data_IF_206423020717
#
_entry.id   IF_206423020717
#
_cell.length_a   1.000
_cell.length_b   1.000
_cell.length_c   1.000
_cell.angle_alpha   90.00
_cell.angle_beta   90.00
_cell.angle_gamma   90.00
#
_symmetry.space_group_name_H-M   'P 1'
#
loop_
_entity.id
_entity.type
_entity.pdbx_description
1 polymer ?
#
# COMPACT_ATOMS: atom_id res chain seq x y z
N UNK A 1 -2.85 12.39 8.65
CA UNK A 1 -3.62 12.22 7.25
C UNK A 1 -5.05 12.02 7.48
N UNK A 2 -6.09 12.30 7.37
CA UNK A 2 -7.68 11.99 7.11
C UNK A 2 -8.17 10.93 6.39
N UNK A 3 -9.32 10.52 7.26
CA UNK A 3 -10.18 9.34 6.68
C UNK A 3 -10.32 9.43 5.26
N UNK A 4 -10.76 10.75 4.51
CA UNK A 4 -10.72 10.80 2.89
C UNK A 4 -9.79 10.00 2.19
N UNK A 5 -8.40 11.46 2.26
CA UNK A 5 -7.24 11.22 2.14
C UNK A 5 -6.58 10.11 1.77
N UNK A 6 -6.67 9.24 3.06
CA UNK A 6 -6.09 7.72 3.40
C UNK A 6 -7.24 6.89 2.21
N UNK A 7 -8.12 7.02 2.35
CA UNK A 7 -9.04 5.96 0.98
C UNK A 7 -8.52 6.11 0.06
N UNK A 8 -8.75 7.73 -0.58
CA UNK A 8 -7.95 8.00 -2.01
C UNK A 8 -6.51 7.89 -2.62
N UNK A 9 -5.41 8.11 -1.39
CA UNK A 9 -4.35 7.04 -1.00
C UNK A 9 -4.14 5.23 -1.68
N UNK A 10 -5.17 4.68 -0.96
CA UNK A 10 -5.24 3.60 -1.30
C UNK A 10 -5.58 2.89 -2.90
N UNK A 11 -6.58 3.46 -3.08
CA UNK A 11 -6.98 3.51 -4.60
C UNK A 11 -5.91 3.73 -5.71
N UNK A 12 -4.88 4.98 -5.39
CA UNK A 12 -3.89 5.44 -6.38
C UNK A 12 -3.16 4.14 -6.01
N UNK A 13 -3.01 3.74 -5.21
CA UNK A 13 -1.39 2.68 -4.92
C UNK A 13 -2.46 1.43 -5.41
N UNK A 14 -3.28 1.22 -5.54
CA UNK A 14 -3.91 0.10 -6.38
C UNK A 14 -3.66 0.29 -7.42
N UNK A 15 -4.04 1.10 -8.29
CA UNK A 15 -3.95 1.77 -9.91
C UNK A 15 -2.58 1.51 -10.20
N UNK A 16 -1.55 1.86 -9.16
CA UNK A 16 -0.11 1.83 -10.14
C UNK A 16 0.32 0.35 -10.07
N UNK A 17 -0.35 -0.31 -8.77
CA UNK A 17 0.56 -1.90 -8.55
C UNK A 17 0.03 -2.59 -9.93
N UNK A 18 -1.44 -2.02 -10.12
CA UNK A 18 -2.03 -2.72 -11.73
C UNK A 18 -1.66 -2.40 -13.22
N UNK A 19 -1.16 -0.80 -12.98
CA UNK A 19 -0.40 -0.57 -14.24
C UNK A 19 1.20 -1.26 -14.37
N UNK A 20 1.62 -1.51 -12.96
CA UNK A 20 3.15 -2.24 -13.17
C UNK A 20 2.87 -4.00 -13.24
N UNK A 21 1.92 -4.34 -12.83
CA UNK A 21 1.88 -5.68 -13.02
C UNK A 21 1.50 -6.13 -14.22
N UNK A 22 0.66 -5.30 -15.19
CA UNK A 22 0.19 -4.91 -16.49
C UNK A 22 1.17 -5.00 -17.31
N UNK A 23 1.91 -3.84 -17.34
CA UNK A 23 3.55 -3.70 -18.37
C UNK A 23 4.32 -4.72 -17.99
N UNK A 24 4.95 -4.83 -16.82
CA UNK A 24 5.91 -5.58 -16.83
C UNK A 24 5.90 -6.97 -16.13
N UNK A 25 4.43 -7.49 -16.24
CA UNK A 25 3.78 -9.00 -16.38
C UNK A 25 4.30 -9.25 -15.02
N UNK A 26 4.44 -8.81 -14.04
CA UNK A 26 4.30 -9.19 -12.63
C UNK A 26 3.46 -9.55 -11.42
N UNK A 27 2.57 -10.89 -12.34
CA UNK A 27 1.26 -11.03 -11.45
C UNK A 27 1.53 -11.49 -9.67
N UNK A 28 2.71 -11.77 -9.31
CA UNK A 28 3.00 -11.60 -8.12
C UNK A 28 2.87 -10.27 -7.34
N UNK A 29 1.98 -9.12 -7.61
CA UNK A 29 2.06 -8.10 -7.25
C UNK A 29 0.55 -8.28 -6.68
N UNK A 30 -0.44 -9.13 -7.20
CA UNK A 30 -2.13 -9.34 -6.92
C UNK A 30 -1.83 -9.58 -5.08
N UNK A 31 -0.77 -9.80 -4.07
CA UNK A 31 -1.49 -10.40 -2.94
C UNK A 31 -1.21 -8.37 -2.56
N UNK A 32 -0.64 -7.87 -2.94
CA UNK A 32 0.18 -6.08 -2.58
C UNK A 32 -1.50 -5.74 -3.01
N UNK A 33 -2.04 -6.05 -4.30
CA UNK A 33 -3.92 -5.38 -3.96
C UNK A 33 -4.80 -6.21 -3.38
N UNK A 34 -4.49 -7.28 -2.75
CA UNK A 34 -5.17 -7.88 -1.90
C UNK A 34 -5.01 -7.29 -0.45
N UNK A 35 -3.76 -6.77 -0.12
CA UNK A 35 -3.47 -6.06 1.32
C UNK A 35 -4.47 -4.83 1.61
N UNK A 36 -3.94 -4.34 0.65
CA UNK A 36 -4.82 -2.43 -0.09
C UNK A 36 -6.09 -2.77 0.64
N UNK A 37 -6.97 -3.69 -0.56
CA UNK A 37 -8.25 -4.47 -0.15
C UNK A 37 -8.58 -4.71 1.01
N UNK A 38 -7.83 -5.56 1.54
CA UNK A 38 -8.52 -5.35 3.52
C UNK A 38 -7.86 -4.12 3.92
N UNK A 39 -6.69 -3.42 3.70
CA UNK A 39 -6.70 -1.95 4.96
C UNK A 39 -7.92 -0.88 4.29
N UNK A 40 -8.42 -1.14 3.22
CA UNK A 40 -9.70 -0.16 3.11
C UNK A 40 -11.23 -0.63 3.83
N UNK A 41 -11.61 -1.98 3.88
CA UNK A 41 -12.24 -2.92 4.55
C UNK A 41 -12.17 -2.83 6.35
N UNK A 42 -11.12 -3.04 6.54
CA UNK A 42 -10.53 -2.43 8.24
C UNK A 42 -10.60 -1.07 8.71
N UNK A 43 -10.52 -0.05 7.31
CA UNK A 43 -10.32 1.43 7.63
C UNK A 43 -11.40 2.12 7.87
N UNK A 44 -12.79 1.26 6.54
CA UNK A 44 -14.31 1.88 6.66
C UNK A 44 -14.85 1.34 8.07
N UNK A 45 -14.34 0.16 8.66
CA UNK A 45 -14.87 -0.47 9.83
C UNK A 45 -14.28 0.01 11.14
N UNK A 46 -13.24 1.06 10.89
CA UNK A 46 -12.17 1.57 11.87
C UNK A 46 -11.62 0.62 12.97
N UNK A 47 -11.06 -0.82 12.08
CA UNK A 47 -10.47 -1.78 13.18
C UNK A 47 -8.94 -1.20 13.05
N UNK A 48 -8.44 -0.29 12.21
CA UNK A 48 -7.01 -0.61 12.31
C UNK A 48 -6.55 -0.05 13.61
N UNK A 49 -5.79 -0.79 14.01
CA UNK A 49 -4.90 -0.34 15.10
C UNK A 49 -3.38 -0.19 15.18
N UNK A 50 -3.23 -0.78 13.97
CA UNK A 50 -1.71 -0.98 13.73
C UNK A 50 -1.22 -0.72 12.51
N UNK A 51 -0.22 -0.50 12.21
CA UNK A 51 -0.06 -0.22 10.21
C UNK A 51 0.22 -1.82 10.02
N UNK A 52 -0.54 -2.34 8.89
CA UNK A 52 -0.29 -3.93 8.65
C UNK A 52 0.38 -3.45 7.26
N UNK A 53 1.01 -2.51 6.94
CA UNK A 53 1.60 -2.54 5.49
C UNK A 53 3.28 -2.17 6.13
N UNK A 54 3.27 -2.65 7.22
CA UNK A 54 4.73 -2.25 8.06
C UNK A 54 5.78 -3.36 6.92
N UNK A 55 6.78 -2.69 5.96
CA UNK A 55 7.42 -3.12 5.40
C UNK A 55 7.42 -2.91 3.91
N UNK A 56 6.50 -2.64 3.47
CA UNK A 56 5.54 -3.06 1.97
C UNK A 56 6.53 -2.93 1.07
N UNK A 57 7.35 -1.88 0.96
CA UNK A 57 8.20 -1.63 -0.02
C UNK A 57 9.37 -2.43 -0.35
N UNK A 58 10.07 -3.03 1.02
CA UNK A 58 10.91 -4.20 1.30
C UNK A 58 10.33 -5.56 0.64
N UNK A 59 9.00 -5.91 1.07
CA UNK A 59 8.46 -6.99 0.19
C UNK A 59 8.28 -7.07 -1.32
N UNK A 60 7.92 -5.98 -1.64
CA UNK A 60 8.29 -5.93 -3.25
C UNK A 60 10.11 -6.37 -3.62
N UNK A 61 10.64 -5.26 -2.97
CA UNK A 61 12.08 -5.45 -3.44
C UNK A 61 12.88 -6.82 -3.54
N UNK A 62 12.30 -7.39 -2.24
CA UNK A 62 13.03 -9.01 -2.18
C UNK A 62 12.19 -10.24 -2.88
N UNK A 63 11.26 -9.57 -3.61
CA UNK A 63 10.42 -10.91 -4.48
C UNK A 63 11.08 -10.83 -6.32
N UNK A 64 11.78 -9.46 -6.28
CA UNK A 64 11.64 -8.83 -7.61
C UNK A 64 13.29 -8.98 -7.63
N UNK A 65 13.59 -8.65 -6.53
CA UNK A 65 15.41 -7.97 -6.45
C UNK A 65 15.87 -6.50 -6.69
N UNK A 66 14.31 -5.73 -7.14
CA UNK A 66 14.75 -4.60 -8.28
C UNK A 66 14.09 -3.63 -6.62
N UNK A 67 15.22 -2.88 -6.07
CA UNK A 67 15.08 -1.91 -5.54
C UNK A 67 15.11 -0.36 -6.05
N UNK A 68 14.79 -0.33 -7.34
CA UNK A 68 14.98 0.63 -7.86
C UNK A 68 13.84 1.28 -8.99
N UNK A 69 12.74 -0.01 -9.03
CA UNK A 69 11.43 0.29 -9.20
C UNK A 69 10.79 1.40 -8.55
N UNK A 70 10.22 2.30 -9.49
CA UNK A 70 9.39 3.47 -8.96
C UNK A 70 8.27 2.94 -8.06
N UNK A 71 7.80 2.02 -8.45
CA UNK A 71 6.83 1.22 -7.10
C UNK A 71 7.19 0.97 -6.15
N UNK A 72 8.05 0.86 -5.73
CA UNK A 72 8.63 1.16 -4.34
C UNK A 72 8.98 2.30 -3.61
N UNK A 73 9.12 3.16 -4.15
CA UNK A 73 8.79 4.59 -3.75
C UNK A 73 7.23 4.73 -3.54
N UNK A 74 6.22 4.20 -4.41
CA UNK A 74 4.50 4.18 -4.16
C UNK A 74 4.29 3.60 -2.68
N UNK A 75 5.03 2.11 -2.49
CA UNK A 75 4.26 1.27 -2.02
C UNK A 75 4.83 1.73 -0.27
N UNK A 76 6.24 2.26 -0.27
CA UNK A 76 6.80 3.24 1.02
C UNK A 76 5.98 4.68 1.80
N UNK A 77 5.41 5.20 0.56
CA UNK A 77 4.16 6.61 0.64
C UNK A 77 3.35 5.79 1.56
N UNK A 78 2.56 4.50 0.65
CA UNK A 78 1.64 3.84 1.06
C UNK A 78 1.59 3.78 2.31
N UNK A 79 2.65 3.45 3.24
CA UNK A 79 3.06 2.72 4.44
C UNK A 79 2.86 3.95 5.22
N UNK A 80 3.82 4.98 4.81
CA UNK A 80 3.67 6.43 6.16
C UNK A 80 2.54 6.66 5.68
N UNK A 81 1.44 6.77 4.91
CA UNK A 81 0.49 7.26 5.04
C UNK A 81 -0.83 6.60 6.02
N UNK A 82 -0.92 5.91 6.17
CA UNK A 82 -1.14 4.70 7.58
C UNK A 82 -0.69 4.74 8.57
N UNK A 83 0.75 5.20 8.64
CA UNK A 83 1.33 5.51 10.08
C UNK A 83 1.15 7.23 10.34
N UNK A 84 0.90 7.82 9.31
CA UNK A 84 0.33 9.53 9.72
C UNK A 84 -1.17 9.17 9.96
N UNK A 85 -1.99 8.41 9.68
CA UNK A 85 -3.23 8.18 9.93
C UNK A 85 -3.30 8.15 11.46
N UNK A 86 -2.65 7.11 11.61
CA UNK A 86 -2.51 5.94 13.22
C UNK A 86 -2.27 6.99 14.28
N UNK A 87 -1.29 8.01 13.45
CA UNK A 87 -0.44 9.15 14.82
C UNK A 87 -1.98 10.00 14.83
N UNK A 88 -2.53 10.23 14.51
CA UNK A 88 -3.74 11.55 14.72
C UNK A 88 -4.82 10.68 14.87
N UNK A 89 -5.55 9.51 15.42
CA UNK A 89 -6.26 8.95 15.91
C UNK A 89 -5.68 8.36 17.46
N UNK A 90 -4.38 8.46 18.37
CA UNK A 90 -3.73 8.64 19.33
C UNK A 90 -4.26 10.21 19.98
#
# INVERSE_FOLDING_TARGET
>A
MDKKSLLSETDKTIDNIEVVMKIERKEHLRPFINDLEHLKAKFINNEIKNNPLRGFARRYAEIYNDYLNPITDVLDRMEKAVDSYLEREV
#
